data_IF_349981423097
#
_entry.id   IF_349981423097
#
_cell.length_a   1.000
_cell.length_b   1.000
_cell.length_c   1.000
_cell.angle_alpha   90.00
_cell.angle_beta   90.00
_cell.angle_gamma   90.00
#
_symmetry.space_group_name_H-M   'P 1'
#
loop_
_entity.id
_entity.type
_entity.pdbx_description
1 polymer ?
#
# COMPACT_ATOMS: atom_id res chain seq x y z
N UNK A 1 2.28 -19.38 -8.95
CA UNK A 1 2.67 -17.99 -7.93
C UNK A 1 2.45 -18.17 -6.51
N UNK A 2 1.86 -19.47 -6.13
CA UNK A 2 1.32 -19.12 -3.74
C UNK A 2 2.50 -20.23 -3.20
N UNK A 3 2.84 -21.23 -3.86
CA UNK A 3 4.10 -22.03 -3.65
C UNK A 3 5.39 -21.11 -2.31
N UNK A 4 6.06 -19.78 -3.53
CA UNK A 4 7.24 -19.19 -2.91
C UNK A 4 6.65 -18.08 -1.79
N UNK A 5 5.67 -17.99 -1.85
CA UNK A 5 5.12 -17.15 -0.55
C UNK A 5 5.04 -18.13 0.54
N UNK A 6 4.70 -19.18 0.81
CA UNK A 6 4.08 -19.92 2.00
C UNK A 6 5.77 -20.46 2.47
N UNK A 7 5.97 -20.93 1.28
CA UNK A 7 7.60 -21.45 1.46
C UNK A 7 8.70 -20.58 2.05
N UNK A 8 8.95 -19.06 1.82
CA UNK A 8 9.46 -18.54 2.33
C UNK A 8 9.17 -17.90 4.07
N UNK A 9 7.53 -17.80 3.93
CA UNK A 9 7.19 -18.00 5.23
C UNK A 9 7.45 -18.86 6.22
N UNK A 10 7.17 -20.52 5.44
CA UNK A 10 7.85 -21.40 6.68
C UNK A 10 9.12 -21.43 7.10
N UNK A 11 10.18 -21.40 6.19
CA UNK A 11 11.20 -20.97 6.48
C UNK A 11 11.67 -19.61 7.73
N UNK A 12 10.97 -18.77 7.83
CA UNK A 12 11.25 -17.76 8.32
C UNK A 12 10.78 -17.97 9.99
N UNK A 13 9.79 -18.77 10.27
CA UNK A 13 8.36 -19.00 11.40
C UNK A 13 9.40 -20.28 11.85
N UNK A 14 10.19 -21.42 11.17
CA UNK A 14 10.46 -22.72 11.84
C UNK A 14 11.88 -22.07 12.42
N UNK A 15 12.94 -21.58 11.32
CA UNK A 15 14.16 -21.38 12.48
C UNK A 15 14.14 -20.04 13.57
N UNK A 16 12.93 -19.11 13.17
CA UNK A 16 12.75 -18.43 14.67
C UNK A 16 12.26 -19.21 15.31
N UNK A 17 11.44 -20.04 15.57
CA UNK A 17 10.64 -21.31 16.71
C UNK A 17 11.69 -21.33 17.03
N UNK A 18 12.85 -21.99 16.56
CA UNK A 18 14.05 -22.90 17.01
C UNK A 18 14.82 -21.72 17.73
N UNK A 19 15.22 -20.44 17.56
CA UNK A 19 16.16 -19.57 17.91
C UNK A 19 15.50 -19.33 19.47
N UNK A 20 13.67 -18.77 19.12
CA UNK A 20 12.85 -18.04 20.34
C UNK A 20 12.81 -19.66 21.97
N UNK A 21 13.24 -20.75 21.16
CA UNK A 21 13.29 -21.88 22.50
C UNK A 21 14.28 -22.22 22.58
N UNK A 22 15.66 -21.47 22.40
CA UNK A 22 17.08 -21.98 22.14
C UNK A 22 17.75 -21.40 23.63
N UNK A 23 18.70 -21.66 24.05
CA UNK A 23 19.58 -20.72 25.05
C UNK A 23 20.75 -19.94 25.05
N UNK A 24 20.10 -19.61 23.58
CA UNK A 24 21.24 -18.60 22.60
C UNK A 24 21.07 -17.14 23.45
N UNK A 25 21.80 -15.97 23.89
CA UNK A 25 21.94 -15.05 24.30
C UNK A 25 21.05 -14.17 23.45
N UNK A 26 20.17 -13.80 24.73
CA UNK A 26 18.67 -12.60 24.30
C UNK A 26 18.99 -11.51 22.90
N UNK A 27 20.12 -10.93 22.84
CA UNK A 27 20.84 -10.01 21.34
C UNK A 27 20.75 -10.88 20.15
N UNK A 28 20.99 -12.08 20.28
CA UNK A 28 21.54 -12.83 19.23
C UNK A 28 19.61 -13.51 19.03
N UNK A 29 19.05 -13.70 19.91
CA UNK A 29 17.65 -14.67 18.98
C UNK A 29 16.80 -13.01 18.84
N UNK A 30 17.00 -11.76 19.48
CA UNK A 30 15.95 -11.00 19.01
C UNK A 30 16.46 -10.88 17.42
N UNK A 31 17.61 -10.60 16.84
CA UNK A 31 18.13 -9.86 16.03
C UNK A 31 17.81 -11.34 14.59
N UNK A 32 18.11 -12.27 15.33
CA UNK A 32 17.82 -13.31 14.01
C UNK A 32 16.69 -13.58 13.90
N UNK A 33 15.51 -13.87 15.14
CA UNK A 33 14.10 -14.00 14.84
C UNK A 33 13.05 -12.67 14.67
N UNK A 34 14.01 -11.49 14.72
CA UNK A 34 12.75 -10.47 14.29
C UNK A 34 11.97 -10.12 12.91
N UNK A 35 12.74 -10.92 11.88
CA UNK A 35 12.03 -10.94 10.19
C UNK A 35 10.45 -12.18 10.74
N UNK A 36 10.52 -12.98 11.67
CA UNK A 36 9.18 -13.67 11.83
C UNK A 36 8.47 -13.08 12.86
N UNK A 37 8.90 -12.29 13.89
CA UNK A 37 8.41 -12.18 15.20
C UNK A 37 7.59 -10.54 14.31
N UNK A 38 8.45 -9.57 13.75
CA UNK A 38 7.26 -8.82 12.69
C UNK A 38 6.65 -9.13 11.25
N UNK A 39 6.34 -8.52 10.96
CA UNK A 39 5.76 -9.14 9.16
C UNK A 39 5.66 -7.75 8.10
N UNK A 40 5.55 -8.79 7.06
CA UNK A 40 5.43 -7.54 5.90
C UNK A 40 4.10 -8.19 5.12
N UNK A 41 3.48 -7.08 4.60
CA UNK A 41 2.89 -7.64 2.84
C UNK A 41 3.40 -8.23 1.85
N UNK A 42 3.38 -8.82 1.13
CA UNK A 42 3.76 -8.89 0.06
C UNK A 42 3.11 -8.50 -1.36
N UNK A 43 3.26 -8.15 -2.38
CA UNK A 43 2.90 -8.33 -3.41
C UNK A 43 3.59 -8.28 -4.77
N UNK A 44 3.09 -9.07 -5.47
CA UNK A 44 4.66 -9.67 -6.94
C UNK A 44 3.28 -9.39 -8.14
N UNK A 45 3.76 -9.26 -9.23
CA UNK A 45 3.56 -9.30 -10.40
C UNK A 45 4.30 -10.26 -11.56
N UNK A 46 4.13 -11.02 -12.03
CA UNK A 46 4.41 -11.51 -13.32
C UNK A 46 3.85 -12.03 -14.65
N UNK A 47 4.64 -10.59 -15.25
CA UNK A 47 4.59 -11.42 -16.87
C UNK A 47 5.02 -11.63 -17.52
N UNK A 48 4.13 -12.41 -18.87
CA UNK A 48 5.15 -13.69 -19.59
C UNK A 48 4.93 -12.64 -21.02
N UNK A 49 5.76 -12.38 -21.24
CA UNK A 49 5.59 -11.68 -22.40
C UNK A 49 5.34 -12.36 -24.00
N UNK A 50 5.87 -14.09 -23.98
CA UNK A 50 5.18 -15.10 -24.71
C UNK A 50 3.83 -15.40 -25.01
N UNK A 51 3.05 -14.45 -23.83
CA UNK A 51 1.49 -15.40 -23.77
C UNK A 51 0.79 -14.07 -23.48
N UNK A 52 1.66 -13.06 -23.51
CA UNK A 52 0.72 -11.69 -22.59
C UNK A 52 -0.50 -12.14 -21.48
N UNK A 53 0.03 -12.91 -20.58
CA UNK A 53 -0.65 -13.55 -19.33
C UNK A 53 -0.04 -12.45 -18.98
N UNK A 54 -0.62 -11.72 -17.60
CA UNK A 54 -0.30 -11.05 -16.57
C UNK A 54 -0.97 -11.53 -15.07
N UNK A 55 0.29 -12.24 -14.28
CA UNK A 55 0.02 -12.45 -13.15
C UNK A 55 0.28 -11.84 -12.04
N UNK A 56 -1.01 -11.84 -10.94
CA UNK A 56 -0.79 -10.88 -9.86
C UNK A 56 -1.31 -11.91 -8.80
N UNK A 57 0.22 -11.52 -7.70
CA UNK A 57 -0.17 -12.39 -6.26
C UNK A 57 -0.11 -11.04 -5.12
N UNK A 58 -1.48 -11.59 -4.08
CA UNK A 58 -1.07 -10.27 -3.40
C UNK A 58 -1.41 -10.69 -1.79
N UNK A 59 -0.67 -10.72 -0.49
CA UNK A 59 -1.00 -11.03 0.42
C UNK A 59 -0.24 -10.04 1.53
N UNK A 60 -1.17 -9.29 1.97
CA UNK A 60 -1.32 -8.04 2.46
C UNK A 60 -2.75 -6.81 2.14
N UNK A 61 -2.32 -5.43 2.45
CA UNK A 61 -3.34 -4.23 2.28
C UNK A 61 -2.34 -3.63 1.01
N UNK A 62 -1.39 -4.19 0.46
CA UNK A 62 -1.30 -3.81 -0.86
C UNK A 62 -1.83 -3.67 -1.71
N UNK A 63 -2.25 -3.20 -2.77
CA UNK A 63 -2.93 -3.31 -4.25
C UNK A 63 -2.36 -2.97 -5.55
N UNK A 64 -3.05 -3.80 -6.47
CA UNK A 64 -2.10 -3.86 -7.82
C UNK A 64 -3.52 -3.37 -8.45
N UNK A 65 -3.31 -2.11 -9.34
CA UNK A 65 -4.56 -1.52 -10.23
C UNK A 65 -3.93 -1.36 -11.36
N UNK A 66 -4.65 -2.25 -12.53
CA UNK A 66 -4.43 -2.41 -13.79
C UNK A 66 -4.80 -0.97 -14.54
N UNK A 67 -4.82 0.30 -15.48
CA UNK A 67 -5.25 0.89 -16.55
C UNK A 67 -5.72 0.18 -17.49
N UNK A 68 -6.60 0.25 -18.19
CA UNK A 68 -6.72 -0.50 -19.27
C UNK A 68 -7.59 0.99 -20.17
N UNK A 69 -7.45 1.05 -21.87
CA UNK A 69 -8.34 1.45 -22.52
C UNK A 69 -9.58 1.17 -23.31
N UNK A 70 -10.41 1.74 -22.43
CA UNK A 70 -11.88 1.41 -22.92
C UNK A 70 -12.07 2.50 -24.08
N UNK A 71 -12.32 2.20 -25.30
CA UNK A 71 -12.23 2.81 -26.76
C UNK A 71 -14.03 3.15 -27.03
N UNK A 72 -14.92 2.82 -25.68
CA UNK A 72 -16.62 3.31 -25.99
C UNK A 72 -16.11 4.99 -24.97
N UNK A 73 -15.73 4.57 -23.86
CA UNK A 73 -15.61 5.93 -22.82
C UNK A 73 -14.09 6.79 -23.58
N UNK A 74 -13.60 6.22 -24.31
CA UNK A 74 -12.31 6.98 -24.73
C UNK A 74 -11.28 7.54 -23.87
N UNK A 75 -11.11 6.54 -22.74
CA UNK A 75 -10.28 6.60 -21.34
C UNK A 75 -9.66 5.50 -20.85
N UNK A 76 -8.64 5.48 -20.23
CA UNK A 76 -8.15 4.68 -19.26
C UNK A 76 -9.28 4.53 -18.15
N UNK A 77 -9.62 2.97 -18.12
CA UNK A 77 -10.60 2.63 -16.79
C UNK A 77 -9.50 1.54 -16.14
N UNK A 78 -9.99 2.00 -14.41
CA UNK A 78 -9.27 1.38 -13.81
C UNK A 78 -9.39 -0.16 -13.09
N UNK A 79 -8.94 -1.08 -13.61
CA UNK A 79 -9.57 -2.55 -13.02
C UNK A 79 -8.56 -3.23 -11.89
N UNK A 80 -8.85 -3.28 -10.70
CA UNK A 80 -7.98 -3.52 -9.88
C UNK A 80 -7.96 -5.32 -10.10
N UNK A 81 -6.74 -6.04 -9.50
CA UNK A 81 -6.22 -6.58 -9.73
C UNK A 81 -5.98 -7.60 -8.58
N UNK A 82 -5.90 -6.98 -7.15
CA UNK A 82 -5.89 -7.73 -6.20
C UNK A 82 -7.24 -7.07 -5.01
N UNK A 83 -7.70 -7.76 -4.12
CA UNK A 83 -7.88 -7.04 -3.23
C UNK A 83 -6.85 -7.14 -1.70
N UNK A 84 -7.68 -5.91 -1.24
CA UNK A 84 -6.84 -5.67 0.29
C UNK A 84 -6.88 -6.94 1.39
N UNK A 85 -6.61 -7.83 1.57
CA UNK A 85 -5.88 -7.98 3.18
C UNK A 85 -6.34 -7.54 4.25
N UNK A 86 -7.18 -7.34 4.60
CA UNK A 86 -7.85 -6.28 6.27
C UNK A 86 -9.65 -6.64 6.64
N UNK A 87 -9.47 -6.50 7.95
CA UNK A 87 -10.81 -7.05 7.98
C UNK A 87 -12.29 -6.09 7.74
N UNK A 88 -11.90 -4.95 6.57
CA UNK A 88 -13.11 -4.15 6.06
C UNK A 88 -13.02 -5.06 4.71
N UNK A 89 -12.26 -6.23 4.46
CA UNK A 89 -12.80 -7.47 2.92
C UNK A 89 -13.72 -8.14 3.77
N UNK A 90 -14.98 -8.00 3.46
CA UNK A 90 -16.17 -9.35 4.20
C UNK A 90 -15.82 -10.33 3.49
N UNK A 91 -15.03 -10.88 2.17
CA UNK A 91 -14.26 -12.12 2.00
C UNK A 91 -13.09 -12.89 3.33
N UNK A 92 -12.47 -11.77 3.53
CA UNK A 92 -11.12 -12.01 5.01
C UNK A 92 -12.26 -12.47 6.10
N UNK A 93 -13.46 -11.23 6.64
CA UNK A 93 -13.89 -11.55 7.53
C UNK A 93 -14.64 -12.90 7.61
N UNK A 94 -15.14 -13.29 5.96
CA UNK A 94 -16.14 -14.13 6.25
C UNK A 94 -14.74 -16.19 6.36
N UNK A 95 -13.64 -15.58 5.90
CA UNK A 95 -12.38 -16.06 6.37
C UNK A 95 -12.45 -16.82 7.63
N UNK A 96 -12.07 -16.06 8.35
CA UNK A 96 -12.17 -15.16 9.65
C UNK A 96 -12.84 -15.98 10.54
N UNK A 97 -14.09 -15.92 10.23
CA UNK A 97 -14.80 -16.37 11.32
C UNK A 97 -15.45 -17.82 11.10
N UNK A 98 -14.82 -18.61 9.51
CA UNK A 98 -15.10 -19.79 9.63
C UNK A 98 -13.62 -20.46 9.96
N UNK A 99 -12.75 -20.04 10.32
CA UNK A 99 -11.96 -20.85 11.00
C UNK A 99 -11.83 -20.47 12.49
N UNK A 100 -12.34 -19.15 12.79
CA UNK A 100 -12.58 -19.17 14.29
C UNK A 100 -14.04 -19.01 15.27
N UNK A 101 -14.95 -19.54 14.71
CA UNK A 101 -16.29 -19.45 15.25
C UNK A 101 -16.33 -18.69 16.15
N UNK A 102 -16.02 -19.41 17.32
CA UNK A 102 -16.36 -19.00 18.83
C UNK A 102 -15.44 -17.89 19.51
N UNK A 103 -14.04 -16.97 18.47
CA UNK A 103 -13.72 -16.31 18.27
C UNK A 103 -13.24 -15.00 18.03
N UNK A 104 -13.61 -13.79 18.57
CA UNK A 104 -13.91 -12.65 18.14
C UNK A 104 -12.50 -12.04 18.07
N UNK A 105 -12.01 -12.29 16.79
CA UNK A 105 -10.76 -11.75 15.84
C UNK A 105 -10.24 -10.79 15.42
N UNK A 106 -11.35 -10.21 14.97
CA UNK A 106 -11.76 -8.84 14.18
C UNK A 106 -12.14 -7.79 15.18
N UNK A 107 -11.81 -6.82 15.26
CA UNK A 107 -12.10 -5.16 16.01
C UNK A 107 -12.62 -5.02 15.49
N UNK A 108 -14.47 -4.84 15.49
CA UNK A 108 -15.49 -4.11 14.43
C UNK A 108 -15.35 -2.77 14.62
N UNK A 109 -14.72 -2.20 15.04
CA UNK A 109 -14.82 -0.51 15.03
C UNK A 109 -13.29 -0.13 14.05
N UNK A 110 -12.39 -0.85 14.48
CA UNK A 110 -11.14 -0.56 13.69
C UNK A 110 -11.01 -1.51 12.47
N UNK A 111 -11.66 -2.53 12.00
CA UNK A 111 -10.87 -3.59 11.25
C UNK A 111 -9.68 -4.50 11.44
N UNK A 112 -8.76 -4.14 12.76
CA UNK A 112 -7.97 -4.82 12.60
C UNK A 112 -8.15 -6.17 13.39
N UNK A 113 -7.65 -7.04 13.08
CA UNK A 113 -7.07 -8.82 12.83
C UNK A 113 -6.21 -8.45 14.78
N UNK A 114 -6.57 -8.64 15.93
CA UNK A 114 -6.05 -9.02 17.20
C UNK A 114 -4.62 -7.82 16.98
N UNK A 115 -5.21 -6.72 16.60
CA UNK A 115 -4.43 -5.68 16.65
C UNK A 115 -3.53 -4.54 15.88
N UNK A 116 -3.04 -6.26 14.88
CA UNK A 116 -3.09 -5.75 13.14
C UNK A 116 -3.87 -5.44 11.83
N UNK A 117 -3.34 -4.25 11.85
CA UNK A 117 -4.32 -4.26 10.49
C UNK A 117 -4.28 -5.29 9.28
N UNK A 118 -3.90 -6.37 9.09
CA UNK A 118 -3.58 -7.15 8.23
C UNK A 118 -3.69 -8.40 8.39
N UNK A 119 -4.82 -9.01 7.42
CA UNK A 119 -5.22 -10.79 7.55
C UNK A 119 -4.63 -12.15 7.07
N UNK A 120 -3.39 -11.33 6.67
CA UNK A 120 -2.70 -12.12 5.31
C UNK A 120 -1.38 -11.32 5.28
N UNK A 121 0.29 -12.12 5.85
CA UNK A 121 1.55 -11.77 5.38
C UNK A 121 2.60 -12.48 5.95
N UNK A 122 3.52 -12.06 5.36
CA UNK A 122 4.51 -12.67 5.79
C UNK A 122 5.34 -12.53 7.16
N UNK A 123 5.58 -13.36 7.87
CA UNK A 123 6.41 -13.33 9.44
C UNK A 123 5.54 -13.33 10.31
N UNK A 124 4.97 -12.18 11.17
CA UNK A 124 3.94 -11.82 12.21
C UNK A 124 4.04 -14.06 13.15
N UNK A 125 4.87 -14.34 13.12
CA UNK A 125 4.75 -15.61 13.74
C UNK A 125 4.16 -16.05 15.21
N UNK A 126 3.95 -14.86 16.13
CA UNK A 126 3.00 -14.74 17.51
C UNK A 126 1.76 -15.14 17.05
N UNK A 127 1.34 -14.61 15.42
CA UNK A 127 -0.15 -15.44 14.91
C UNK A 127 -0.35 -16.33 14.88
N UNK A 128 0.76 -17.06 14.41
CA UNK A 128 0.66 -18.57 13.66
C UNK A 128 1.56 -19.62 14.36
N UNK A 129 2.05 -19.18 15.33
CA UNK A 129 2.84 -19.99 16.08
C UNK A 129 2.10 -20.77 17.80
N UNK A 130 1.77 -21.83 17.71
CA UNK A 130 1.29 -22.90 19.01
C UNK A 130 1.67 -21.45 20.13
N UNK A 131 0.56 -21.40 21.08
CA UNK A 131 0.70 -20.25 22.19
C UNK A 131 2.02 -20.50 23.70
N UNK A 132 2.65 -21.27 23.27
CA UNK A 132 3.16 -21.24 24.43
C UNK A 132 4.77 -20.77 23.17
N UNK A 133 4.83 -20.69 22.41
CA UNK A 133 6.05 -19.97 21.59
C UNK A 133 6.15 -18.45 21.63
N UNK A 134 4.46 -18.18 21.13
CA UNK A 134 4.11 -17.08 20.98
C UNK A 134 4.10 -15.70 22.45
N UNK A 135 3.56 -17.10 23.54
CA UNK A 135 4.14 -16.61 24.60
C UNK A 135 5.78 -15.84 25.13
N UNK A 136 6.48 -17.45 24.58
CA UNK A 136 7.63 -16.62 25.00
C UNK A 136 8.70 -15.30 24.22
N UNK A 137 7.94 -15.19 22.92
CA UNK A 137 8.23 -14.32 21.96
C UNK A 137 7.90 -13.12 22.53
N UNK A 138 6.65 -13.22 22.93
CA UNK A 138 6.44 -11.74 23.56
C UNK A 138 7.31 -11.54 24.64
N UNK A 139 6.97 -12.39 25.89
CA UNK A 139 7.93 -11.95 27.17
C UNK A 139 9.01 -11.76 27.43
N UNK A 140 9.69 -12.27 26.12
CA UNK A 140 11.62 -12.84 26.36
C UNK A 140 12.09 -11.39 25.03
N UNK A 141 11.11 -11.35 24.13
CA UNK A 141 12.03 -10.89 22.94
C UNK A 141 11.25 -9.74 22.22
N UNK A 142 10.39 -9.25 22.73
CA UNK A 142 9.53 -8.17 22.44
C UNK A 142 8.69 -7.93 21.43
N UNK A 143 8.24 -9.64 21.36
CA UNK A 143 7.38 -9.87 20.04
C UNK A 143 5.75 -9.34 20.57
N UNK A 144 5.10 -8.19 19.44
CA UNK A 144 3.83 -8.27 19.72
C UNK A 144 2.67 -8.63 20.14
N UNK A 145 2.41 -8.30 21.27
CA UNK A 145 1.27 -9.18 21.90
C UNK A 145 -0.10 -8.94 20.88
N UNK A 146 -0.47 -9.74 20.77
CA UNK A 146 -2.30 -9.82 20.41
C UNK A 146 -2.78 -9.03 20.92
N UNK A 147 -3.57 -8.61 20.46
CA UNK A 147 -4.83 -7.63 21.56
C UNK A 147 -6.16 -8.94 21.48
N UNK A 148 -6.67 -8.78 22.62
CA UNK A 148 -7.65 -9.46 22.49
C UNK A 148 -8.09 -9.72 23.87
N UNK A 149 -9.50 -9.68 23.99
CA UNK A 149 -10.22 -9.63 25.34
C UNK A 149 -10.14 -10.88 25.58
N UNK A 150 -10.42 -12.25 25.40
CA UNK A 150 -10.48 -13.78 25.13
C UNK A 150 -9.39 -13.85 25.10
N UNK A 151 -8.76 -15.48 25.80
CA UNK A 151 -8.24 -16.40 25.19
C UNK A 151 -7.90 -16.64 24.22
N UNK A 152 -6.94 -16.66 22.87
CA UNK A 152 -6.65 -16.97 21.80
C UNK A 152 -6.27 -18.12 22.10
N UNK A 153 -7.50 -19.11 21.48
CA UNK A 153 -7.42 -20.55 21.58
C UNK A 153 -6.59 -21.23 20.17
N UNK A 154 -7.17 -21.03 18.91
CA UNK A 154 -6.55 -21.95 18.13
C UNK A 154 -5.75 -20.84 16.87
N UNK A 155 -4.51 -20.43 16.85
CA UNK A 155 -3.66 -20.23 16.14
C UNK A 155 -3.81 -21.49 14.81
N UNK A 156 -3.55 -20.65 13.60
CA UNK A 156 -2.90 -19.64 13.11
C UNK A 156 -3.91 -18.51 12.53
N UNK A 157 -3.84 -17.32 12.98
CA UNK A 157 -5.03 -16.11 12.72
C UNK A 157 -4.51 -15.19 11.67
N UNK A 158 -3.50 -15.86 11.12
CA UNK A 158 -3.04 -14.95 10.38
C UNK A 158 -2.25 -15.43 9.24
N UNK A 159 -1.93 -15.70 7.82
CA UNK A 159 -1.51 -16.73 6.77
C UNK A 159 -0.74 -15.80 5.78
N UNK A 160 -0.14 -16.66 4.86
CA UNK A 160 1.07 -16.24 3.77
C UNK A 160 0.14 -16.31 2.79
N UNK A 161 -0.34 -17.54 2.88
CA UNK A 161 -0.77 -17.53 1.27
C UNK A 161 -1.04 -16.29 0.47
N UNK A 162 -0.91 -16.16 -0.79
CA UNK A 162 -1.52 -15.04 -1.58
C UNK A 162 -2.81 -15.49 -2.44
N UNK A 163 -4.08 -14.33 -2.70
CA UNK A 163 -4.86 -14.55 -3.48
C UNK A 163 -4.01 -14.33 -5.04
N UNK A 164 -4.51 -14.93 -6.05
CA UNK A 164 -3.73 -14.91 -7.13
C UNK A 164 -4.91 -14.83 -8.47
N UNK A 165 -4.18 -13.44 -8.87
CA UNK A 165 -5.48 -13.00 -10.12
C UNK A 165 -3.97 -13.03 -11.23
N UNK A 166 -5.17 -14.01 -12.44
CA UNK A 166 -4.42 -13.93 -13.93
C UNK A 166 -5.31 -12.83 -15.09
N UNK A 167 -4.82 -12.13 -15.83
CA UNK A 167 -5.58 -11.37 -17.06
C UNK A 167 -4.39 -11.29 -17.72
N UNK A 168 -5.14 -11.53 -19.28
CA UNK A 168 -4.36 -10.54 -20.22
C UNK A 168 -3.67 -9.20 -20.55
N UNK A 169 -3.04 -9.18 -20.99
CA UNK A 169 -2.39 -7.71 -21.17
C UNK A 169 -2.21 -7.42 -22.38
N UNK A 170 -2.94 -5.80 -22.87
CA UNK A 170 -2.64 -5.16 -24.02
C UNK A 170 -1.62 -4.49 -24.28
N UNK A 171 -0.52 -4.95 -24.98
CA UNK A 171 0.89 -4.13 -25.06
C UNK A 171 0.98 -3.16 -26.25
N UNK A 172 0.30 -3.68 -27.62
CA UNK A 172 0.30 -3.44 -28.63
C UNK A 172 -0.80 -2.43 -28.74
N UNK A 173 -0.52 -1.47 -29.57
CA UNK A 173 -1.21 -0.50 -30.52
C UNK A 173 -1.34 1.13 -29.84
N UNK A 174 -1.73 1.73 -29.85
CA UNK A 174 -1.87 3.05 -29.40
C UNK A 174 -2.05 3.65 -28.18
N UNK A 175 -2.81 2.41 -27.50
CA UNK A 175 -2.88 2.77 -25.70
C UNK A 175 -2.74 1.34 -25.24
N UNK A 176 -1.28 1.11 -25.23
CA UNK A 176 -0.69 -0.31 -23.97
C UNK A 176 -1.61 0.21 -22.84
N UNK A 177 -1.92 -1.10 -22.15
CA UNK A 177 -2.01 -1.43 -20.85
C UNK A 177 -0.78 -0.89 -20.21
N UNK A 178 -1.12 -0.54 -18.60
CA UNK A 178 -0.01 -0.38 -17.86
C UNK A 178 -0.32 -0.82 -16.46
N UNK A 179 0.30 -0.78 -15.33
CA UNK A 179 -0.03 -1.60 -14.07
C UNK A 179 0.90 -0.49 -12.65
N UNK A 180 -0.31 0.01 -12.07
CA UNK A 180 0.27 0.76 -10.71
C UNK A 180 -0.09 -0.55 -9.56
N UNK A 181 0.97 -0.86 -9.23
CA UNK A 181 1.50 -1.70 -8.11
C UNK A 181 1.60 -0.36 -6.91
N UNK A 182 0.85 -0.47 -5.60
CA UNK A 182 1.64 0.54 -4.68
C UNK A 182 0.88 -0.09 -2.72
N UNK A 183 1.66 0.04 -2.12
CA UNK A 183 1.52 -0.29 -0.78
C UNK A 183 0.03 0.77 -0.50
N UNK A 184 -0.73 -0.05 0.57
CA UNK A 184 -2.26 0.74 1.39
C UNK A 184 -1.73 2.39 1.40
N UNK A 185 -0.93 2.66 1.98
CA UNK A 185 -0.77 4.71 2.10
C UNK A 185 -0.71 5.10 0.43
N UNK A 186 -0.64 4.98 -0.33
CA UNK A 186 -0.99 5.40 -2.15
C UNK A 186 -2.61 4.94 -1.92
N UNK A 187 -3.25 4.20 -1.74
CA UNK A 187 -4.40 4.06 -1.69
C UNK A 187 -5.71 4.45 -1.00
N UNK A 188 -5.21 5.10 0.24
CA UNK A 188 -5.86 5.76 1.09
C UNK A 188 -6.13 6.90 0.29
N UNK A 189 -4.96 7.25 0.46
CA UNK A 189 -5.14 8.62 -0.73
C UNK A 189 -5.81 9.12 -2.16
N UNK A 190 -5.70 7.81 -2.59
CA UNK A 190 -6.40 7.51 -4.04
C UNK A 190 -7.36 6.99 -4.10
N UNK A 191 -8.11 7.03 -5.37
CA UNK A 191 -9.37 5.81 -5.38
C UNK A 191 -8.83 5.65 -6.99
N UNK A 192 -9.02 4.41 -7.35
CA UNK A 192 -8.00 3.49 -8.29
C UNK A 192 -8.45 4.04 -9.66
N UNK A 193 -9.17 5.01 -9.76
CA UNK A 193 -9.51 5.80 -11.31
C UNK A 193 -8.89 6.89 -11.03
N UNK A 194 -8.70 7.63 -10.52
CA UNK A 194 -8.19 8.61 -9.82
C UNK A 194 -6.31 8.51 -10.07
N UNK A 195 -6.19 7.69 -9.55
CA UNK A 195 -4.71 7.00 -10.15
C UNK A 195 -4.36 6.57 -11.14
N UNK A 196 -4.99 6.06 -11.78
CA UNK A 196 -5.19 5.41 -13.43
C UNK A 196 -5.07 6.82 -14.14
N UNK A 197 -6.05 7.83 -13.69
CA UNK A 197 -6.35 9.44 -14.63
C UNK A 197 -4.95 10.05 -14.21
N UNK A 198 -4.14 9.91 -13.05
CA UNK A 198 -3.01 11.03 -12.97
C UNK A 198 -2.14 10.65 -13.11
N UNK A 199 -1.81 8.95 -13.87
CA UNK A 199 -0.73 8.32 -14.52
C UNK A 199 -0.97 8.29 -15.88
N UNK A 200 -2.29 9.08 -16.67
CA UNK A 200 -2.37 8.72 -18.03
C UNK A 200 -2.06 10.44 -18.02
N UNK A 201 -1.81 11.34 -17.63
CA UNK A 201 -1.33 12.63 -17.35
C UNK A 201 0.11 13.04 -17.41
N UNK A 202 0.78 11.71 -16.98
CA UNK A 202 2.30 11.89 -16.97
C UNK A 202 2.74 11.08 -18.24
N UNK A 203 1.65 9.98 -18.74
CA UNK A 203 2.17 9.03 -20.03
C UNK A 203 2.18 10.14 -21.19
N UNK A 204 0.87 10.68 -20.97
CA UNK A 204 0.61 11.69 -22.37
C UNK A 204 1.32 13.19 -22.44
N UNK A 205 1.96 13.63 -21.43
CA UNK A 205 2.94 14.85 -21.26
C UNK A 205 4.60 13.65 -22.22
N UNK A 206 4.60 12.53 -21.48
CA UNK A 206 6.02 12.07 -21.93
C UNK A 206 5.68 11.67 -23.43
N UNK A 207 4.78 11.55 -23.93
CA UNK A 207 4.59 10.99 -25.66
C UNK A 207 4.14 12.34 -25.89
N UNK A 208 3.97 13.32 -25.62
CA UNK A 208 4.21 14.64 -26.08
C UNK A 208 5.21 15.34 -26.40
N UNK A 209 6.13 14.94 -25.57
CA UNK A 209 7.26 15.56 -25.45
C UNK A 209 8.25 14.84 -25.85
N UNK A 210 8.42 13.17 -26.13
CA UNK A 210 9.09 12.72 -26.84
C UNK A 210 9.03 13.02 -28.60
N UNK A 211 7.86 13.16 -28.85
CA UNK A 211 7.22 13.12 -30.00
C UNK A 211 7.67 14.82 -30.93
N UNK A 212 8.80 15.67 -30.05
CA UNK A 212 8.88 17.02 -30.23
C UNK A 212 7.87 18.12 -29.87
N UNK A 213 6.65 17.95 -29.25
CA UNK A 213 5.94 19.16 -28.94
C UNK A 213 6.36 20.12 -27.74
N UNK A 214 7.68 20.09 -27.90
CA UNK A 214 8.00 21.16 -26.89
C UNK A 214 7.41 22.71 -26.54
N UNK A 215 6.26 22.96 -27.37
CA UNK A 215 5.05 23.67 -27.13
C UNK A 215 4.34 23.38 -25.83
N UNK A 216 3.99 22.48 -25.37
CA UNK A 216 3.04 22.36 -24.48
C UNK A 216 3.65 21.48 -23.27
N UNK A 217 5.09 21.96 -23.08
CA UNK A 217 5.75 21.92 -21.82
C UNK A 217 5.78 23.36 -21.00
N UNK A 218 6.22 24.06 -22.73
CA UNK A 218 5.84 25.22 -21.83
C UNK A 218 4.00 26.19 -22.07
N UNK A 219 3.16 25.50 -22.43
CA UNK A 219 1.99 26.00 -22.14
C UNK A 219 1.15 25.47 -21.17
N UNK A 220 1.88 24.26 -20.42
CA UNK A 220 1.85 23.43 -19.20
C UNK A 220 2.40 23.74 -18.09
N UNK A 221 3.59 24.82 -18.45
CA UNK A 221 4.32 25.74 -16.88
C UNK A 221 3.39 26.63 -16.28
N UNK A 222 2.87 26.35 -15.71
CA UNK A 222 1.77 27.36 -15.16
C UNK A 222 3.17 27.53 -13.58
N UNK A 223 3.74 28.68 -13.75
CA UNK A 223 4.75 29.73 -13.52
C UNK A 223 5.72 28.99 -12.59
N UNK A 224 6.52 27.62 -12.99
CA UNK A 224 7.42 27.15 -11.43
C UNK A 224 8.90 28.30 -11.53
N UNK A 225 9.04 29.36 -12.17
CA UNK A 225 9.74 30.46 -12.35
C UNK A 225 9.75 31.61 -11.29
N UNK A 226 9.32 31.30 -10.22
CA UNK A 226 8.74 32.45 -9.32
C UNK A 226 10.30 32.10 -7.87
N UNK A 227 10.98 32.54 -7.92
CA UNK A 227 11.82 32.23 -6.60
C UNK A 227 11.07 32.80 -5.35
N UNK A 228 10.96 31.91 -4.30
CA UNK A 228 10.01 31.74 -3.16
C UNK A 228 10.88 32.93 -2.23
N UNK A 229 9.63 33.90 -2.15
CA UNK A 229 9.34 34.53 -1.26
C UNK A 229 8.91 34.24 0.11
N UNK A 230 9.08 34.16 1.52
CA UNK A 230 8.61 33.64 2.24
C UNK A 230 7.31 34.53 3.07
N UNK A 231 6.70 35.37 1.89
CA UNK A 231 5.90 36.21 2.59
C UNK A 231 5.30 36.51 1.11
N UNK A 232 3.84 36.73 1.20
CA UNK A 232 2.60 37.65 -0.01
C UNK A 232 1.36 36.43 -0.48
N UNK A 233 1.32 35.91 -0.18
CA UNK A 233 0.17 34.76 -0.82
C UNK A 233 -0.45 34.52 0.51
N UNK A 234 -1.77 34.97 0.70
CA UNK A 234 -2.89 35.10 1.95
C UNK A 234 -2.41 33.26 2.18
N UNK A 235 -2.32 32.69 3.20
CA UNK A 235 -2.28 31.48 3.72
C UNK A 235 -3.60 31.01 3.78
N UNK A 236 -4.16 30.94 2.87
CA UNK A 236 -5.49 30.04 3.13
C UNK A 236 -5.43 28.49 4.22
N UNK A 237 -6.26 28.71 5.01
CA UNK A 237 -5.96 27.68 5.85
C UNK A 237 -5.91 26.24 5.03
N UNK A 238 -5.47 25.09 5.27
CA UNK A 238 -5.47 23.96 4.68
C UNK A 238 -6.96 23.47 5.06
N UNK A 239 -7.62 23.43 5.98
CA UNK A 239 -8.89 23.43 6.20
C UNK A 239 -10.37 24.03 5.54
N UNK A 240 -9.51 25.38 5.04
CA UNK A 240 -10.19 25.81 4.09
C UNK A 240 -10.92 25.03 2.32
N UNK A 241 -10.03 23.82 2.45
CA UNK A 241 -10.59 23.10 1.10
C UNK A 241 -11.85 21.69 1.42
N UNK A 242 -12.15 21.90 0.40
CA UNK A 242 -13.34 20.85 0.69
C UNK A 242 -12.79 19.32 0.57
N UNK A 243 -12.18 19.05 0.43
CA UNK A 243 -11.34 17.45 0.05
C UNK A 243 -10.86 17.61 1.01
N UNK A 244 -10.56 18.03 2.37
CA UNK A 244 -9.31 17.54 3.53
C UNK A 244 -10.88 17.43 4.65
N UNK A 245 -10.39 16.57 5.89
CA UNK A 245 -11.01 15.96 6.56
C UNK A 245 -10.66 15.44 7.50
N UNK A 246 -10.75 15.25 9.02
CA UNK A 246 -10.29 14.74 10.82
C UNK A 246 -10.81 13.01 9.97
N UNK A 247 -9.45 12.53 10.19
CA UNK A 247 -9.54 10.66 10.63
C UNK A 247 -10.28 10.80 12.08
N UNK A 248 -11.19 9.87 11.61
CA UNK A 248 -11.71 9.81 13.31
C UNK A 248 -11.02 8.68 13.59
N UNK A 249 -9.97 7.83 13.44
CA UNK A 249 -9.17 7.13 13.90
C UNK A 249 -7.99 7.81 14.97
N UNK A 250 -7.10 8.36 14.00
CA UNK A 250 -6.26 9.25 14.45
C UNK A 250 -6.00 10.79 15.02
N UNK A 251 -7.79 11.13 14.41
CA UNK A 251 -7.83 12.69 15.59
C UNK A 251 -6.77 13.31 14.42
N UNK A 252 -6.13 13.43 13.12
CA UNK A 252 -5.28 14.09 12.45
C UNK A 252 -6.38 14.45 10.53
N UNK A 253 -5.41 15.28 10.73
CA UNK A 253 -6.00 15.84 8.99
C UNK A 253 -5.70 14.78 8.52
N UNK A 254 -6.85 14.21 7.56
CA UNK A 254 -6.39 13.37 6.04
C UNK A 254 -7.00 14.25 5.09
N UNK A 255 -6.78 13.42 3.93
CA UNK A 255 -7.16 14.03 2.40
C UNK A 255 -7.32 13.34 1.43
N UNK A 256 -7.87 13.22 0.42
CA UNK A 256 -7.85 12.95 -1.08
C UNK A 256 -7.05 13.20 -2.33
N UNK A 257 -6.43 12.56 -2.87
CA UNK A 257 -6.36 13.03 -4.11
C UNK A 257 -6.77 12.89 -5.27
N UNK A 258 -7.64 14.06 -5.80
CA UNK A 258 -8.53 14.17 -6.81
C UNK A 258 -8.07 14.96 -8.08
N UNK A 259 -8.53 14.41 -9.34
CA UNK A 259 -8.34 14.43 -10.76
C UNK A 259 -8.19 16.56 -10.83
N UNK A 260 -9.00 17.16 -9.78
CA UNK A 260 -8.72 18.66 -9.71
C UNK A 260 -7.29 19.23 -9.24
N UNK A 261 -6.74 18.27 -8.60
CA UNK A 261 -5.48 18.51 -7.29
C UNK A 261 -4.48 18.12 -8.20
N UNK A 262 -4.06 17.60 -9.22
CA UNK A 262 -3.19 16.94 -10.05
C UNK A 262 -2.44 17.91 -10.64
N UNK A 263 -0.80 18.14 -10.78
CA UNK A 263 0.31 18.68 -11.34
C UNK A 263 0.76 17.80 -11.70
N UNK A 264 1.79 17.94 -13.14
CA UNK A 264 2.83 17.30 -13.67
C UNK A 264 4.17 18.29 -13.53
N UNK A 265 5.17 17.39 -13.05
CA UNK A 265 6.13 18.40 -12.36
C UNK A 265 7.49 17.38 -12.68
N UNK A 266 7.07 16.00 -12.70
CA UNK A 266 8.46 14.58 -12.85
C UNK A 266 8.28 13.90 -14.06
N UNK A 267 9.09 13.63 -14.63
CA UNK A 267 9.30 12.57 -15.93
C UNK A 267 9.12 11.52 -15.08
N UNK A 268 9.68 10.88 -14.45
CA UNK A 268 9.30 9.85 -13.39
C UNK A 268 7.44 9.59 -12.87
N UNK A 269 6.95 8.65 -13.44
CA UNK A 269 5.49 8.34 -12.63
C UNK A 269 5.19 8.27 -11.33
N UNK A 270 6.12 7.13 -10.78
CA UNK A 270 6.02 6.69 -9.93
C UNK A 270 6.41 8.16 -8.56
N UNK A 271 7.18 8.55 -8.28
CA UNK A 271 7.21 10.05 -8.14
C UNK A 271 6.10 11.30 -8.15
N UNK A 272 5.99 11.35 -9.51
CA UNK A 272 4.20 11.92 -9.97
C UNK A 272 3.05 11.70 -9.41
N UNK A 273 2.86 10.37 -9.01
CA UNK A 273 1.86 9.79 -8.64
C UNK A 273 2.25 10.38 -6.76
N UNK A 274 3.62 9.85 -6.17
CA UNK A 274 3.83 10.35 -4.77
C UNK A 274 3.29 11.91 -4.45
N UNK A 275 3.74 12.55 -5.18
CA UNK A 275 3.33 13.92 -4.91
C UNK A 275 2.31 14.43 -5.48
N UNK A 276 1.29 14.02 -6.03
CA UNK A 276 0.05 14.14 -6.48
C UNK A 276 -0.39 13.59 -4.99
N UNK A 277 -0.49 12.16 -4.71
CA UNK A 277 -1.08 11.69 -3.27
C UNK A 277 -0.72 12.50 -1.80
N UNK A 278 0.16 13.42 -1.93
CA UNK A 278 0.57 14.29 -1.02
C UNK A 278 0.46 15.70 -1.30
N UNK A 279 -0.02 16.22 -2.30
CA UNK A 279 -0.85 17.02 -1.89
C UNK A 279 -1.15 17.66 -3.80
N UNK A 280 -0.31 17.40 -4.21
CA UNK A 280 -0.35 18.03 -6.07
C UNK A 280 -0.26 19.98 -6.72
N UNK A 281 -1.34 20.06 -6.40
CA UNK A 281 -1.02 21.43 -6.99
C UNK A 281 -1.74 22.42 -5.46
N UNK A 282 -2.38 21.46 -4.29
CA UNK A 282 -1.76 21.94 -3.26
C UNK A 282 -0.74 22.17 -2.24
N UNK A 283 -0.18 23.41 -2.80
CA UNK A 283 1.55 23.24 -2.67
C UNK A 283 1.71 23.47 -1.01
N UNK A 284 0.57 24.18 0.14
CA UNK A 284 0.63 24.23 1.01
C UNK A 284 0.15 23.28 2.04
N UNK A 285 -0.42 22.24 1.44
CA UNK A 285 -0.55 20.88 1.79
C UNK A 285 0.29 20.01 2.19
N UNK A 286 1.40 19.98 0.37
CA UNK A 286 2.31 19.10 0.39
C UNK A 286 3.38 19.31 0.69
N UNK A 287 4.04 21.15 1.26
CA UNK A 287 5.09 21.51 2.32
C UNK A 287 5.20 21.00 3.57
N UNK A 288 3.32 21.24 4.08
CA UNK A 288 3.40 21.29 5.25
C UNK A 288 3.72 19.64 5.71
N UNK A 289 3.00 18.87 4.93
CA UNK A 289 3.29 17.28 5.14
C UNK A 289 4.60 16.92 4.59
N UNK A 290 5.93 17.63 4.26
CA UNK A 290 6.98 17.59 4.01
C UNK A 290 7.48 17.75 5.00
N UNK A 291 7.55 18.80 5.78
CA UNK A 291 7.96 19.31 7.11
C UNK A 291 7.95 18.41 8.24
N UNK A 292 6.67 18.24 7.95
CA UNK A 292 6.58 17.06 9.71
C UNK A 292 7.93 16.44 9.81
N UNK A 293 8.20 16.13 11.01
CA UNK A 293 9.09 15.22 11.82
C UNK A 293 8.52 14.47 12.79
N UNK A 294 9.49 13.34 12.88
CA UNK A 294 9.41 12.23 13.89
C UNK A 294 9.07 13.01 15.20
N UNK A 295 7.97 12.47 15.44
CA UNK A 295 7.16 11.09 15.85
C UNK A 295 5.87 11.12 15.04
N UNK A 296 5.19 12.38 14.39
CA UNK A 296 4.30 12.59 13.92
C UNK A 296 4.44 12.20 12.49
N UNK A 297 5.48 12.38 11.78
CA UNK A 297 5.62 11.95 10.22
C UNK A 297 4.85 11.08 10.18
N UNK A 298 5.24 10.03 10.15
CA UNK A 298 5.27 8.42 9.60
C UNK A 298 3.61 7.94 9.58
N UNK A 299 2.95 8.44 11.07
CA UNK A 299 1.11 8.47 10.66
C UNK A 299 0.35 9.60 9.95
N UNK A 300 1.08 10.31 9.34
CA UNK A 300 0.48 12.00 8.37
C UNK A 300 1.08 11.37 6.87
N UNK A 301 2.37 11.23 6.97
CA UNK A 301 2.42 10.59 5.31
C UNK A 301 2.59 9.04 5.09
N UNK A 302 2.85 8.32 6.22
CA UNK A 302 3.24 7.05 6.18
C UNK A 302 4.85 6.88 4.99
N UNK A 303 5.06 5.38 5.06
CA UNK A 303 5.65 4.98 3.86
C UNK A 303 4.96 5.26 2.29
N UNK A 304 5.11 5.45 1.53
CA UNK A 304 4.48 5.74 0.51
C UNK A 304 5.46 5.07 -0.63
N UNK A 305 5.00 3.90 -1.61
CA UNK A 305 6.14 2.85 -1.83
C UNK A 305 4.92 2.41 -3.41
N UNK A 306 5.38 2.84 -4.59
CA UNK A 306 5.11 2.81 -5.74
C UNK A 306 5.34 2.32 -6.81
N UNK A 307 5.39 1.55 -7.87
CA UNK A 307 5.87 1.15 -8.97
C UNK A 307 4.89 0.78 -10.40
N UNK A 308 5.39 1.38 -11.25
CA UNK A 308 4.41 1.47 -12.08
C UNK A 308 5.50 1.44 -13.52
N UNK A 309 4.36 0.17 -14.23
CA UNK A 309 4.97 -0.62 -15.38
C UNK A 309 4.12 -0.48 -16.35
N UNK A 310 4.75 0.30 -17.90
CA UNK A 310 4.09 0.45 -18.76
C UNK A 310 4.32 -1.20 -19.76
N UNK A 311 3.57 -1.96 -20.39
CA UNK A 311 3.92 -2.85 -21.48
C UNK A 311 3.87 -2.15 -22.73
#
# INVERSE_FOLDING_TARGET
MKGPFTYIDYLLLESSQRLIQSKLPTAEVVSQSSPALFGSCALAALHDPQTNVLRVANAGDSRTVLGRWDPQAKRYIAIPLSAEHNGHNPCEVSRLQKEHPDEKVIDPETGNLLGIRVTRALGFGIFKWPSSVARIASENFWGPRPKSDHALRAPPYLISEPEVVETDVHSTGDHPDFLIMANRRLWELFDNQDAVACTTLNSKLRYLVTQGFIELKRKMQLDSDQPFSPGGRQSRRITDNDDTSIDRQSGQLTWKAQNKHFVVEDDHCGVHLIKNALGGSRRGLFESVMTLRPPISPSVRGDLSVVVTFF
#
